data_IF_443252922462
#
_entry.id   IF_443252922462
#
_cell.length_a   1.000
_cell.length_b   1.000
_cell.length_c   1.000
_cell.angle_alpha   90.00
_cell.angle_beta   90.00
_cell.angle_gamma   90.00
#
_symmetry.space_group_name_H-M   'P 1'
#
loop_
_entity.id
_entity.type
_entity.pdbx_description
1 polymer ?
#
# COMPACT_ATOMS: atom_id res chain seq x y z
N UNK A 1 32.02 -29.88 -27.11
CA UNK A 1 30.99 -29.91 -26.89
C UNK A 1 30.78 -30.22 -25.39
N UNK A 2 31.77 -30.85 -24.38
CA UNK A 2 31.01 -31.55 -23.04
C UNK A 2 30.74 -30.06 -22.14
N UNK A 3 31.42 -28.98 -22.87
CA UNK A 3 31.93 -27.74 -22.31
C UNK A 3 30.53 -26.89 -22.00
N UNK A 4 30.24 -27.34 -23.19
CA UNK A 4 28.87 -26.37 -23.66
C UNK A 4 27.57 -26.63 -23.01
N UNK A 5 27.42 -28.04 -22.64
CA UNK A 5 26.29 -28.88 -21.88
C UNK A 5 26.69 -28.28 -20.60
N UNK A 6 27.64 -28.37 -19.97
CA UNK A 6 28.05 -27.84 -18.57
C UNK A 6 27.30 -26.47 -18.28
N UNK A 7 27.79 -25.60 -19.00
CA UNK A 7 27.49 -23.91 -19.56
C UNK A 7 25.83 -24.13 -19.64
N UNK A 8 25.25 -24.67 -20.23
CA UNK A 8 23.44 -24.89 -20.68
C UNK A 8 23.41 -24.90 -19.29
N UNK A 9 23.79 -25.96 -18.46
CA UNK A 9 22.89 -26.64 -17.40
C UNK A 9 23.38 -25.18 -16.23
N UNK A 10 24.03 -24.90 -16.29
CA UNK A 10 24.77 -24.08 -14.65
C UNK A 10 23.86 -22.88 -14.97
N UNK A 11 23.27 -22.26 -16.33
CA UNK A 11 21.97 -20.90 -16.73
C UNK A 11 20.86 -21.91 -16.08
N UNK A 12 20.29 -23.06 -16.57
CA UNK A 12 19.43 -23.57 -15.58
C UNK A 12 19.12 -23.19 -14.42
N UNK A 13 19.70 -23.92 -13.47
CA UNK A 13 20.36 -23.58 -12.12
C UNK A 13 19.84 -22.34 -11.98
N UNK A 14 20.51 -21.17 -12.46
CA UNK A 14 20.39 -19.67 -11.93
C UNK A 14 18.93 -19.09 -11.70
N UNK A 15 18.38 -20.00 -12.95
CA UNK A 15 16.35 -19.37 -12.91
C UNK A 15 15.33 -20.13 -11.72
N UNK A 16 16.32 -20.58 -10.86
CA UNK A 16 15.37 -21.43 -9.41
C UNK A 16 15.45 -20.81 -8.36
N UNK A 17 16.57 -19.57 -8.43
CA UNK A 17 16.52 -18.78 -7.43
C UNK A 17 15.40 -17.56 -7.35
N UNK A 18 13.87 -18.55 -6.90
CA UNK A 18 13.13 -17.65 -6.15
C UNK A 18 13.95 -16.61 -4.83
N UNK A 19 14.27 -14.95 -4.85
CA UNK A 19 14.69 -14.62 -4.33
C UNK A 19 12.94 -14.47 -3.45
N UNK A 20 13.20 -15.15 -2.30
CA UNK A 20 12.02 -14.86 -1.70
C UNK A 20 12.15 -13.24 -0.70
N UNK A 21 11.21 -12.66 -1.34
CA UNK A 21 11.15 -11.03 -1.00
C UNK A 21 10.10 -11.03 0.60
N UNK A 22 11.12 -11.22 1.38
CA UNK A 22 10.89 -11.38 2.79
C UNK A 22 10.25 -10.12 3.00
N UNK A 23 8.96 -9.86 3.11
CA UNK A 23 8.57 -8.45 3.01
C UNK A 23 8.79 -7.40 4.12
N UNK A 24 9.98 -6.23 3.38
CA UNK A 24 10.18 -5.50 4.67
C UNK A 24 9.28 -4.49 5.33
N UNK A 25 8.84 -5.00 6.49
CA UNK A 25 7.74 -4.41 7.22
C UNK A 25 8.16 -3.01 7.26
N UNK A 26 7.18 -2.27 7.04
CA UNK A 26 7.31 -0.36 7.67
C UNK A 26 6.63 -0.46 9.04
N UNK A 27 7.70 -0.45 9.62
CA UNK A 27 7.13 0.01 11.17
C UNK A 27 6.89 1.49 11.25
N UNK A 28 5.37 1.57 11.86
CA UNK A 28 4.93 2.50 12.31
C UNK A 28 4.73 2.73 13.95
N UNK A 29 5.95 3.61 14.43
CA UNK A 29 5.61 3.70 15.68
C UNK A 29 4.41 4.64 16.11
N UNK A 30 3.46 4.22 16.96
CA UNK A 30 2.09 5.13 17.61
C UNK A 30 2.09 5.40 18.89
N UNK A 31 2.39 6.97 19.27
CA UNK A 31 3.03 7.09 20.63
C UNK A 31 1.57 7.87 21.05
N UNK A 32 0.44 8.45 20.05
CA UNK A 32 -0.58 9.17 20.09
C UNK A 32 -1.83 8.33 19.21
N UNK A 33 -2.78 9.16 19.85
CA UNK A 33 -4.05 9.06 18.89
C UNK A 33 -3.99 9.08 17.22
N UNK A 34 -3.42 8.28 16.48
CA UNK A 34 -3.89 8.92 15.04
C UNK A 34 -4.71 7.75 14.32
N UNK A 35 -4.97 8.65 13.46
CA UNK A 35 -5.89 7.96 12.18
C UNK A 35 -4.59 7.97 11.03
N UNK A 36 -4.51 6.48 10.19
CA UNK A 36 -4.18 6.04 9.53
C UNK A 36 -4.60 5.74 8.20
N UNK A 37 -4.34 6.82 7.49
CA UNK A 37 -4.92 6.65 6.18
C UNK A 37 -3.99 5.86 5.13
N UNK A 38 -4.93 5.11 4.44
CA UNK A 38 -4.33 4.62 2.91
C UNK A 38 -5.43 4.78 1.92
N UNK A 39 -4.44 5.15 0.46
CA UNK A 39 -5.28 5.23 -0.48
C UNK A 39 -5.29 3.89 -1.77
N UNK A 40 -6.08 3.54 -2.49
CA UNK A 40 -5.61 2.85 -3.74
C UNK A 40 -4.15 3.81 -4.57
N UNK A 41 -3.60 2.78 -5.12
CA UNK A 41 -2.27 3.47 -5.69
C UNK A 41 -2.78 3.32 -7.23
N UNK A 42 -2.01 4.30 -7.89
CA UNK A 42 -2.23 4.83 -9.63
C UNK A 42 -2.95 3.30 -10.35
N UNK A 43 -1.90 2.25 -10.42
CA UNK A 43 -2.70 1.16 -10.76
C UNK A 43 -4.03 0.57 -10.56
N UNK A 44 -4.23 0.49 -8.57
CA UNK A 44 -5.36 0.10 -8.26
C UNK A 44 -6.50 0.91 -8.80
N UNK A 45 -6.37 2.22 -9.06
CA UNK A 45 -6.84 3.51 -9.22
C UNK A 45 -7.81 3.41 -10.82
N UNK A 46 -6.52 2.52 -11.54
CA UNK A 46 -6.95 2.90 -13.14
C UNK A 46 -7.86 1.30 -13.20
N UNK A 47 -7.90 -0.04 -12.41
CA UNK A 47 -8.20 -0.85 -12.20
C UNK A 47 -9.52 -0.76 -11.64
N UNK A 48 -10.36 0.12 -10.79
CA UNK A 48 -11.25 0.50 -10.06
C UNK A 48 -12.00 1.21 -11.56
N UNK A 49 -11.45 2.56 -12.31
CA UNK A 49 -11.75 2.88 -13.80
C UNK A 49 -11.91 2.23 -14.69
N UNK A 50 -11.68 1.38 -14.76
CA UNK A 50 -11.77 0.00 -15.69
C UNK A 50 -13.48 -0.51 -15.25
N UNK A 51 -13.15 -1.18 -14.01
CA UNK A 51 -14.47 -1.70 -13.52
C UNK A 51 -15.72 -1.08 -13.57
N UNK A 52 -15.48 0.18 -13.22
CA UNK A 52 -16.84 0.97 -13.06
C UNK A 52 -17.25 1.48 -14.52
N UNK A 53 -16.61 1.79 -15.52
CA UNK A 53 -16.73 2.94 -16.54
C UNK A 53 -16.35 4.11 -15.97
N UNK A 54 -15.94 5.26 -17.31
CA UNK A 54 -15.33 6.26 -16.58
C UNK A 54 -16.72 7.44 -16.07
N UNK A 55 -17.80 7.35 -16.66
CA UNK A 55 -18.89 8.46 -15.92
C UNK A 55 -19.16 7.98 -14.17
N UNK A 56 -19.23 6.33 -14.52
CA UNK A 56 -19.52 6.52 -13.11
C UNK A 56 -18.82 6.20 -11.88
N UNK A 57 -17.17 6.22 -12.35
CA UNK A 57 -16.28 6.06 -11.70
C UNK A 57 -15.85 7.57 -11.36
N UNK A 58 -15.98 8.65 -12.31
CA UNK A 58 -15.57 10.18 -11.51
C UNK A 58 -16.58 10.88 -10.76
N UNK A 59 -18.09 10.14 -10.92
CA UNK A 59 -19.03 10.04 -9.78
C UNK A 59 -19.08 9.65 -8.38
N UNK A 60 -18.46 8.63 -8.31
CA UNK A 60 -17.77 7.96 -7.18
C UNK A 60 -17.06 8.74 -6.49
N UNK A 61 -15.64 9.47 -7.63
CA UNK A 61 -14.67 9.87 -7.41
C UNK A 61 -14.78 11.23 -6.36
N UNK A 62 -15.75 11.73 -6.62
CA UNK A 62 -16.45 13.20 -6.55
C UNK A 62 -17.01 12.90 -5.24
N UNK A 63 -17.82 12.18 -4.93
CA UNK A 63 -18.68 11.52 -3.40
C UNK A 63 -17.10 11.14 -2.46
N UNK A 64 -16.73 10.43 -2.65
CA UNK A 64 -15.42 10.16 -2.07
C UNK A 64 -14.21 11.55 -1.51
N UNK A 65 -14.03 12.21 -2.17
CA UNK A 65 -13.47 13.44 -2.17
C UNK A 65 -14.26 14.29 -0.93
N UNK A 66 -15.62 14.51 -1.45
CA UNK A 66 -16.24 15.34 -0.59
C UNK A 66 -16.56 14.47 0.91
N UNK A 67 -16.54 12.93 0.74
CA UNK A 67 -16.46 12.68 2.07
C UNK A 67 -14.94 12.44 2.82
N UNK A 68 -14.18 12.38 2.28
CA UNK A 68 -12.97 12.34 2.73
C UNK A 68 -12.61 14.09 3.11
N UNK A 69 -12.90 15.01 2.54
CA UNK A 69 -12.88 16.12 3.41
C UNK A 69 -13.27 16.29 4.55
N UNK A 70 -14.82 16.09 4.78
CA UNK A 70 -15.29 16.22 6.00
C UNK A 70 -14.93 15.60 7.03
N UNK A 71 -14.21 13.97 7.06
CA UNK A 71 -13.68 13.68 7.75
C UNK A 71 -12.12 13.98 7.94
N UNK A 72 -11.52 13.94 7.26
CA UNK A 72 -10.35 15.38 7.49
C UNK A 72 -10.77 16.79 8.60
N UNK A 73 -11.60 17.44 8.04
CA UNK A 73 -12.22 18.45 8.75
C UNK A 73 -12.57 17.72 10.18
N UNK A 74 -12.96 16.85 10.38
CA UNK A 74 -13.26 16.13 11.94
C UNK A 74 -12.48 15.97 12.31
N UNK A 75 -11.27 15.04 12.00
CA UNK A 75 -9.82 14.95 12.60
C UNK A 75 -9.22 16.20 13.06
N UNK A 76 -9.16 16.85 11.90
CA UNK A 76 -8.40 18.33 12.69
C UNK A 76 -9.44 19.01 13.87
N UNK A 77 -10.63 19.17 13.63
CA UNK A 77 -11.41 19.68 14.71
C UNK A 77 -11.56 18.63 16.24
N UNK A 78 -11.17 17.64 16.60
CA UNK A 78 -10.56 16.88 17.22
C UNK A 78 -8.78 17.10 17.58
N UNK A 79 -7.91 17.51 17.16
CA UNK A 79 -6.69 17.60 17.45
C UNK A 79 -6.00 15.66 17.11
N UNK A 80 -6.04 15.11 16.23
CA UNK A 80 -6.11 13.93 16.24
C UNK A 80 -5.00 14.03 14.97
N UNK A 81 -3.97 13.41 15.51
CA UNK A 81 -2.71 13.69 14.38
C UNK A 81 -3.56 12.82 13.28
N UNK A 82 -3.40 12.95 11.48
CA UNK A 82 -3.73 12.12 10.51
C UNK A 82 -2.11 11.76 10.00
N UNK A 83 -2.07 10.62 9.89
CA UNK A 83 -0.98 10.53 8.37
C UNK A 83 -1.21 9.34 7.50
N UNK A 84 -0.31 9.84 6.43
CA UNK A 84 -0.72 9.17 5.30
C UNK A 84 0.25 8.34 5.05
N UNK A 85 0.18 7.01 4.65
CA UNK A 85 1.43 6.24 4.03
C UNK A 85 0.50 5.17 2.71
N UNK A 86 2.14 4.41 1.86
CA UNK A 86 1.64 3.61 0.79
C UNK A 86 2.00 2.29 1.57
N UNK A 87 2.87 2.20 2.35
CA UNK A 87 3.02 1.12 3.27
C UNK A 87 1.53 0.36 3.36
N UNK A 88 1.44 -0.59 2.78
CA UNK A 88 0.23 -1.80 3.05
C UNK A 88 0.84 -2.90 4.17
N UNK A 89 1.72 -3.57 4.49
CA UNK A 89 1.98 -3.86 5.70
C UNK A 89 2.87 -2.97 6.53
N UNK A 90 2.21 -3.01 7.54
CA UNK A 90 2.69 -1.99 8.83
C UNK A 90 2.60 -3.23 10.20
N UNK A 91 3.76 -2.94 10.83
CA UNK A 91 3.87 -3.18 12.28
C UNK A 91 3.69 -1.95 13.23
N UNK A 92 2.87 -1.99 14.35
CA UNK A 92 2.56 -1.29 15.08
C UNK A 92 2.55 -1.35 16.20
N UNK A 93 3.56 -0.49 17.45
CA UNK A 93 3.72 -0.95 18.90
C UNK A 93 3.02 0.09 19.15
N UNK A 94 1.49 0.18 20.08
CA UNK A 94 0.75 1.02 21.17
C UNK A 94 0.97 0.58 22.65
N UNK A 95 1.64 2.14 22.99
CA UNK A 95 2.12 2.10 24.07
C UNK A 95 0.65 2.97 24.92
N UNK A 96 0.01 1.89 25.32
CA UNK A 96 -0.76 2.35 26.83
C UNK A 96 -0.65 2.80 27.35
N UNK A 97 -0.69 4.30 27.91
CA UNK A 97 -0.71 5.06 28.83
C UNK A 97 -1.95 4.87 30.01
N UNK A 98 -1.45 3.80 31.01
CA UNK A 98 -2.53 4.06 31.67
C UNK A 98 -2.76 5.19 32.51
#
# INVERSE_FOLDING_TARGET
>A
MKHLILISAFIMFLSCIKISENPEFYQIKLTDKTVVGLSPDSLQIEKIKEEFGEDDFYTVADDVMWYNAKMLETIDSLNIKYIHTNNRLMDYKSERKN
#
